data_IF_907437345460
#
_entry.id   IF_907437345460
#
_cell.length_a   1.000
_cell.length_b   1.000
_cell.length_c   1.000
_cell.angle_alpha   90.00
_cell.angle_beta   90.00
_cell.angle_gamma   90.00
#
_symmetry.space_group_name_H-M   'P 1'
#
loop_
_entity.id
_entity.type
_entity.pdbx_description
1 polymer ?
#
# COMPACT_ATOMS: atom_id res chain seq x y z
N UNK A 1 34.68 -0.89 -64.27
CA UNK A 1 33.85 -2.01 -64.06
C UNK A 1 34.25 -2.68 -62.66
N UNK A 2 33.45 -2.47 -61.86
CA UNK A 2 33.14 -3.24 -60.63
C UNK A 2 32.93 -2.65 -59.03
N UNK A 3 32.62 -3.24 -57.89
CA UNK A 3 31.89 -2.17 -57.14
C UNK A 3 32.12 -1.99 -55.84
N UNK A 4 31.35 -1.52 -54.93
CA UNK A 4 30.84 -1.76 -53.56
C UNK A 4 32.06 -1.05 -52.80
N UNK A 5 31.68 -0.48 -51.61
CA UNK A 5 30.84 -0.98 -50.43
C UNK A 5 30.57 0.82 -49.63
N UNK A 6 29.22 0.71 -49.70
CA UNK A 6 28.37 1.39 -48.84
C UNK A 6 28.71 1.26 -47.49
N UNK A 7 29.65 1.52 -46.98
CA UNK A 7 29.87 1.75 -44.87
C UNK A 7 28.34 1.89 -44.64
N UNK A 8 27.33 0.94 -44.60
CA UNK A 8 26.12 1.04 -43.65
C UNK A 8 26.85 1.47 -42.42
N UNK A 9 27.00 3.15 -41.57
CA UNK A 9 26.52 3.13 -40.35
C UNK A 9 25.32 2.61 -40.25
N UNK A 10 25.86 1.61 -39.23
CA UNK A 10 25.09 0.67 -38.15
C UNK A 10 24.55 2.07 -37.40
N UNK A 11 23.38 2.31 -37.50
CA UNK A 11 22.73 2.84 -36.42
C UNK A 11 22.71 2.28 -35.48
N UNK A 12 23.49 1.84 -34.72
CA UNK A 12 23.01 1.52 -33.21
C UNK A 12 22.54 1.78 -32.46
N UNK A 13 20.97 1.15 -32.87
CA UNK A 13 19.69 1.94 -31.50
C UNK A 13 20.51 1.63 -30.07
N UNK A 14 20.54 2.40 -29.92
CA UNK A 14 20.67 2.28 -28.64
C UNK A 14 18.62 2.94 -27.91
N UNK A 15 18.37 1.72 -28.07
CA UNK A 15 17.28 1.52 -27.84
C UNK A 15 17.32 1.09 -25.89
N UNK A 16 17.54 2.55 -25.38
CA UNK A 16 17.04 2.64 -23.93
C UNK A 16 16.08 1.05 -23.63
N UNK A 17 16.84 -0.24 -23.19
CA UNK A 17 16.13 -1.21 -22.16
C UNK A 17 15.69 -0.12 -21.14
N UNK A 18 14.18 0.30 -21.04
CA UNK A 18 13.80 0.46 -20.14
C UNK A 18 13.28 -1.09 -19.96
N UNK A 19 13.88 -1.46 -19.16
CA UNK A 19 13.42 -2.98 -19.12
C UNK A 19 12.00 -3.20 -17.79
N UNK A 20 11.10 -3.18 -18.44
CA UNK A 20 9.92 -3.53 -18.06
C UNK A 20 10.17 -4.54 -17.43
N UNK A 21 9.77 -3.83 -15.93
CA UNK A 21 10.42 -5.10 -15.12
C UNK A 21 9.33 -6.23 -14.92
N UNK A 22 9.90 -7.12 -15.01
CA UNK A 22 8.53 -8.49 -15.57
C UNK A 22 7.98 -8.71 -14.31
N UNK A 23 7.56 -10.01 -14.54
CA UNK A 23 6.54 -10.33 -13.12
C UNK A 23 7.35 -10.72 -12.25
N UNK A 24 8.42 -11.01 -12.09
CA UNK A 24 8.95 -11.92 -11.50
C UNK A 24 10.32 -10.91 -10.54
N UNK A 25 10.38 -9.52 -11.31
CA UNK A 25 11.44 -8.66 -10.61
C UNK A 25 10.05 -8.03 -9.50
N UNK A 26 8.90 -7.47 -9.75
CA UNK A 26 8.03 -7.17 -8.88
C UNK A 26 7.81 -8.05 -7.88
N UNK A 27 7.84 -9.63 -8.12
CA UNK A 27 7.58 -10.62 -7.12
C UNK A 27 8.67 -10.53 -6.19
N UNK A 28 9.69 -10.30 -6.34
CA UNK A 28 11.27 -10.16 -5.53
C UNK A 28 11.53 -8.94 -4.92
N UNK A 29 10.46 -7.79 -5.34
CA UNK A 29 10.75 -6.30 -4.41
C UNK A 29 9.03 -6.29 -3.72
N UNK A 30 8.55 -7.42 -3.59
CA UNK A 30 6.63 -6.92 -2.89
C UNK A 30 7.63 -7.58 -1.49
N UNK A 31 7.05 -7.01 -0.76
CA UNK A 31 7.34 -7.49 1.21
C UNK A 31 5.96 -7.39 1.38
N UNK A 32 5.37 -8.00 1.94
CA UNK A 32 3.94 -8.69 2.48
C UNK A 32 3.75 -9.16 4.02
N UNK A 33 2.88 -8.49 4.52
CA UNK A 33 2.29 -8.28 5.69
C UNK A 33 1.29 -9.13 6.15
N UNK A 34 1.15 -9.98 6.83
CA UNK A 34 -0.31 -11.16 7.44
C UNK A 34 -0.43 -10.87 8.84
N UNK A 35 -1.79 -10.67 8.80
CA UNK A 35 -2.41 -10.64 9.99
C UNK A 35 -1.67 -11.98 11.32
N UNK A 36 -1.53 -11.24 11.97
CA UNK A 36 -1.02 -11.84 13.52
C UNK A 36 -1.82 -13.22 14.48
N UNK A 37 -2.63 -13.21 13.67
CA UNK A 37 -4.22 -14.04 14.50
C UNK A 37 -3.65 -15.38 14.95
N UNK A 38 -3.89 -16.34 15.75
CA UNK A 38 -3.75 -17.63 15.63
C UNK A 38 -4.70 -18.48 15.06
N UNK A 39 -6.40 -17.81 14.72
CA UNK A 39 -7.45 -18.38 14.46
C UNK A 39 -7.87 -17.28 13.04
N UNK A 40 -7.44 -17.75 12.35
CA UNK A 40 -7.34 -17.43 10.81
C UNK A 40 -8.85 -17.29 10.52
N UNK A 41 -9.98 -18.54 10.77
CA UNK A 41 -11.00 -18.44 10.67
C UNK A 41 -12.45 -18.12 11.39
N UNK A 42 -11.77 -16.74 12.23
CA UNK A 42 -12.51 -16.07 12.83
C UNK A 42 -12.29 -14.54 12.01
N UNK A 43 -11.87 -14.23 11.58
CA UNK A 43 -11.30 -13.16 10.16
C UNK A 43 -12.73 -13.47 9.52
N UNK A 44 -13.50 -12.05 9.69
CA UNK A 44 -14.60 -11.79 8.73
C UNK A 44 -13.77 -11.56 7.21
N UNK A 45 -14.52 -12.10 6.37
CA UNK A 45 -14.03 -12.06 4.78
C UNK A 45 -13.57 -10.82 3.85
N UNK A 46 -14.43 -9.74 4.63
CA UNK A 46 -13.99 -8.29 3.99
C UNK A 46 -12.38 -7.86 5.02
N UNK A 47 -11.83 -8.67 5.88
CA UNK A 47 -10.96 -8.26 6.16
C UNK A 47 -9.72 -8.79 5.33
N UNK A 48 -8.70 -8.10 4.61
CA UNK A 48 -7.32 -9.06 3.98
C UNK A 48 -6.61 -9.89 4.52
N UNK A 49 -6.61 -10.97 4.70
CA UNK A 49 -5.84 -11.64 5.20
C UNK A 49 -3.91 -11.55 5.31
N UNK A 50 -3.87 -11.10 4.09
CA UNK A 50 -2.24 -10.50 3.55
C UNK A 50 -2.70 -9.21 3.01
N UNK A 51 -1.51 -8.01 2.91
CA UNK A 51 -1.37 -6.56 2.31
C UNK A 51 -0.10 -6.75 2.27
N UNK A 52 0.37 -6.89 0.54
CA UNK A 52 1.34 -6.71 -0.09
C UNK A 52 1.84 -5.13 -0.77
N UNK A 53 3.64 -4.81 -0.48
CA UNK A 53 3.68 -3.19 -0.76
C UNK A 53 5.49 -3.44 -1.30
N UNK A 54 5.54 -3.17 -2.85
CA UNK A 54 6.35 -3.03 -3.41
C UNK A 54 6.97 -1.51 -2.95
N UNK A 55 6.59 -0.47 -2.89
CA UNK A 55 6.97 0.98 -2.13
C UNK A 55 6.19 1.51 -1.28
N UNK A 56 6.70 2.55 -0.98
CA UNK A 56 5.81 3.55 -0.20
C UNK A 56 6.67 4.81 -0.14
N UNK A 57 6.10 5.70 -0.63
CA UNK A 57 6.93 7.26 -0.71
C UNK A 57 5.89 7.85 -0.14
N UNK A 58 6.17 9.04 0.58
CA UNK A 58 5.51 10.30 1.06
C UNK A 58 6.27 11.46 0.23
N UNK A 59 5.37 12.35 -0.69
CA UNK A 59 6.28 13.72 -0.95
C UNK A 59 5.44 14.74 0.11
N UNK A 60 6.90 14.99 0.74
CA UNK A 60 6.83 15.62 2.04
C UNK A 60 6.53 17.41 2.09
N UNK A 61 6.45 17.70 1.01
CA UNK A 61 6.05 19.21 -0.19
C UNK A 61 4.79 19.18 -0.03
N UNK A 62 4.20 18.17 -1.07
CA UNK A 62 2.66 18.25 -1.12
C UNK A 62 1.78 17.47 0.15
N UNK A 63 2.51 17.05 1.55
CA UNK A 63 2.03 16.35 2.48
C UNK A 63 0.65 14.99 1.83
N UNK A 64 1.51 14.62 0.65
CA UNK A 64 1.00 12.80 -0.08
C UNK A 64 1.70 11.65 0.15
N UNK A 65 1.18 10.90 0.00
CA UNK A 65 1.32 9.49 0.32
C UNK A 65 1.13 8.77 -0.94
N UNK A 66 1.93 7.78 -1.37
CA UNK A 66 1.84 7.38 -2.70
C UNK A 66 2.52 6.11 -2.23
N UNK A 67 1.58 5.15 -2.27
CA UNK A 67 2.00 3.27 -2.10
C UNK A 67 1.99 2.30 -3.27
N UNK A 68 2.87 1.36 -3.59
CA UNK A 68 2.66 0.59 -5.01
C UNK A 68 2.30 -0.75 -4.57
N UNK A 69 1.79 -1.77 -5.28
CA UNK A 69 1.39 -2.82 -5.37
C UNK A 69 1.22 -3.71 -6.44
N UNK A 70 2.36 -4.47 -7.50
CA UNK A 70 1.82 -5.07 -8.84
C UNK A 70 0.67 -6.13 -8.56
N UNK A 71 0.54 -7.03 -7.33
CA UNK A 71 -0.22 -8.55 -7.37
C UNK A 71 -1.20 -7.95 -6.34
N UNK A 72 -1.03 -6.95 -5.96
CA UNK A 72 -2.21 -7.02 -4.74
C UNK A 72 -3.29 -7.00 -5.29
N UNK A 73 -4.69 -7.76 -5.25
CA UNK A 73 -6.00 -7.95 -5.37
C UNK A 73 -6.62 -6.59 -4.68
N UNK A 74 -6.25 -6.02 -3.81
CA UNK A 74 -6.52 -4.55 -2.82
C UNK A 74 -5.69 -3.35 -3.23
N UNK A 75 -4.87 -3.31 -4.88
CA UNK A 75 -4.62 -2.07 -5.68
C UNK A 75 -5.29 -1.05 -4.46
N UNK A 76 -6.76 -1.18 -4.86
CA UNK A 76 -7.63 0.39 -4.76
C UNK A 76 -7.91 0.81 -3.42
N UNK A 77 -7.24 -0.10 -2.13
CA UNK A 77 -7.27 0.07 -0.88
C UNK A 77 -5.70 0.94 -0.11
N UNK A 78 -4.56 0.72 -1.38
CA UNK A 78 -3.21 1.39 -1.15
C UNK A 78 -3.51 2.56 -2.43
N UNK A 79 -4.23 2.83 -3.18
CA UNK A 79 -3.69 3.47 -3.61
C UNK A 79 -4.75 5.00 -3.06
N UNK A 80 -5.26 4.73 -2.85
CA UNK A 80 -6.28 6.41 -1.43
C UNK A 80 -5.83 6.50 -0.46
N UNK A 81 -4.60 6.09 0.41
CA UNK A 81 -3.93 6.37 1.43
C UNK A 81 -3.95 8.09 1.36
N UNK A 82 -4.65 8.25 2.65
CA UNK A 82 -4.00 9.90 3.07
C UNK A 82 -3.10 9.62 4.32
N UNK A 83 -2.17 10.85 4.07
CA UNK A 83 -1.45 11.05 5.37
C UNK A 83 -2.31 11.68 6.47
N UNK A 84 -2.19 11.17 7.78
CA UNK A 84 -3.11 11.72 8.83
C UNK A 84 -1.97 12.43 9.84
N UNK A 85 -0.75 11.55 9.28
CA UNK A 85 -0.09 12.57 10.51
C UNK A 85 1.73 12.27 10.00
N UNK A 86 2.22 13.62 9.80
CA UNK A 86 3.60 13.62 9.73
C UNK A 86 4.41 14.61 11.09
N UNK A 87 5.51 13.98 11.13
CA UNK A 87 6.46 13.98 12.43
C UNK A 87 7.70 14.21 12.66
N UNK A 88 8.56 15.25 12.54
CA UNK A 88 10.37 14.79 12.25
C UNK A 88 10.40 14.96 13.63
N UNK A 89 11.46 13.89 13.62
CA UNK A 89 12.46 13.00 14.48
C UNK A 89 13.69 13.93 14.56
N UNK A 90 13.77 13.98 16.08
CA UNK A 90 15.39 14.59 15.97
C UNK A 90 16.59 14.01 15.14
N UNK A 91 16.46 12.57 14.62
CA UNK A 91 17.38 12.08 14.30
C UNK A 91 17.03 11.84 12.30
N UNK A 92 16.65 12.51 12.24
CA UNK A 92 16.71 12.65 10.55
C UNK A 92 15.92 11.98 9.60
N UNK A 93 14.76 11.06 10.66
CA UNK A 93 13.86 10.50 10.15
C UNK A 93 12.38 11.17 10.24
N UNK A 94 11.54 10.82 9.37
CA UNK A 94 10.10 11.58 9.50
C UNK A 94 9.46 10.08 9.71
N UNK A 95 8.45 10.18 10.67
CA UNK A 95 7.64 9.37 11.00
C UNK A 95 6.71 9.78 10.02
N UNK A 96 6.09 9.07 9.93
CA UNK A 96 4.36 9.20 9.51
C UNK A 96 3.32 8.12 9.57
N UNK A 97 2.25 8.72 9.60
CA UNK A 97 1.15 7.96 9.58
C UNK A 97 -0.15 8.48 8.25
N UNK A 98 -0.71 7.01 7.90
CA UNK A 98 -1.59 7.22 6.80
C UNK A 98 -2.77 6.50 6.92
N UNK A 99 -4.05 6.39 6.40
CA UNK A 99 -5.42 5.64 6.67
C UNK A 99 -5.96 5.49 5.48
N UNK A 100 -6.90 4.49 5.00
CA UNK A 100 -7.93 4.96 3.89
C UNK A 100 -8.87 4.03 4.18
N UNK A 101 -9.90 4.69 3.96
CA UNK A 101 -11.18 3.70 3.96
C UNK A 101 -11.60 2.63 2.84
N UNK A 102 -11.27 1.69 3.18
CA UNK A 102 -11.45 0.50 2.76
C UNK A 102 -12.87 0.27 1.64
N UNK A 103 -14.08 0.46 2.68
CA UNK A 103 -15.65 0.25 2.16
C UNK A 103 -16.06 0.88 2.97
N UNK A 104 -17.00 1.29 2.37
CA UNK A 104 -18.35 2.45 3.24
C UNK A 104 -19.43 2.19 2.45
N UNK A 105 -20.31 1.13 3.04
CA UNK A 105 -21.52 0.60 2.83
C UNK A 105 -22.36 1.24 3.05
N UNK A 106 -22.58 2.69 2.82
CA UNK A 106 -23.91 3.17 2.95
C UNK A 106 -25.38 2.31 2.89
N UNK A 107 -25.92 2.28 3.76
CA UNK A 107 -27.49 2.25 3.46
C UNK A 107 -28.00 2.82 4.21
N UNK A 108 -28.81 3.83 3.71
CA UNK A 108 -29.33 4.59 4.98
C UNK A 108 -31.40 4.48 5.00
N UNK A 109 -31.60 3.51 5.68
CA UNK A 109 -32.26 2.61 6.23
C UNK A 109 -31.75 1.44 7.00
N UNK A 110 -31.13 1.76 8.26
CA UNK A 110 -31.03 0.71 9.48
C UNK A 110 -30.69 -0.90 8.60
N UNK A 111 -29.47 -1.05 7.92
CA UNK A 111 -28.66 -2.58 7.57
C UNK A 111 -27.61 -2.57 8.88
N UNK A 112 -26.88 -3.44 8.45
CA UNK A 112 -25.80 -4.46 9.30
C UNK A 112 -24.84 -3.53 8.32
N UNK A 113 -23.82 -2.46 8.86
CA UNK A 113 -22.39 -1.38 8.00
C UNK A 113 -21.24 -1.96 8.93
N UNK A 114 -20.34 -2.26 8.06
CA UNK A 114 -18.97 -2.61 8.30
C UNK A 114 -18.45 -1.18 7.65
N UNK A 115 -17.36 -0.55 8.82
CA UNK A 115 -16.75 0.39 8.25
C UNK A 115 -15.35 -0.19 7.96
N UNK A 116 -14.61 -0.47 7.57
CA UNK A 116 -13.02 -1.15 7.26
C UNK A 116 -12.29 -0.15 7.06
N UNK A 117 -11.14 0.17 7.93
CA UNK A 117 -10.23 1.51 7.92
C UNK A 117 -8.62 0.55 7.75
N UNK A 118 -7.90 1.19 6.73
CA UNK A 118 -6.45 0.40 6.59
C UNK A 118 -5.42 1.94 7.41
N UNK A 119 -4.70 1.39 8.09
CA UNK A 119 -3.65 2.24 8.69
C UNK A 119 -2.03 1.55 8.22
N UNK A 120 -1.81 2.68 7.76
CA UNK A 120 0.01 2.32 7.45
C UNK A 120 0.75 3.53 8.49
N UNK A 121 1.45 3.11 9.03
CA UNK A 121 2.73 4.33 9.40
C UNK A 121 4.14 3.24 9.37
N UNK A 122 4.83 4.58 9.65
CA UNK A 122 6.68 4.16 9.54
C UNK A 122 7.09 5.06 9.24
N UNK A 123 8.49 4.95 8.92
CA UNK A 123 9.57 6.07 8.76
C UNK A 123 9.60 6.14 7.28
N UNK A 124 10.17 7.50 7.33
CA UNK A 124 10.85 8.13 5.90
C UNK A 124 11.75 8.67 5.77
N UNK A 125 13.08 8.76 5.18
CA UNK A 125 14.16 9.81 4.64
C UNK A 125 13.38 11.33 4.81
N UNK A 126 14.61 11.90 4.85
CA UNK A 126 14.75 13.30 3.67
C UNK A 126 14.08 13.25 2.75
N UNK A 127 14.39 12.42 1.56
CA UNK A 127 13.64 11.89 0.29
C UNK A 127 12.39 11.95 0.65
N UNK A 128 11.75 11.06 0.91
CA UNK A 128 10.29 10.83 1.61
C UNK A 128 10.20 9.55 1.12
N UNK A 129 11.44 8.32 1.01
CA UNK A 129 11.46 6.79 0.90
C UNK A 129 10.95 6.58 2.23
N UNK A 130 10.47 5.37 2.31
CA UNK A 130 9.94 4.73 3.70
C UNK A 130 10.86 2.99 3.33
N UNK A 131 10.69 2.48 4.71
CA UNK A 131 11.75 1.50 4.83
C UNK A 131 10.23 0.74 4.75
N UNK A 132 9.94 0.00 3.74
CA UNK A 132 8.89 -1.09 3.46
C UNK A 132 8.77 -2.32 4.02
N UNK A 133 9.74 -2.68 4.97
CA UNK A 133 9.97 -3.98 5.74
C UNK A 133 10.03 -3.30 7.53
N UNK A 134 9.84 -2.24 7.43
CA UNK A 134 9.67 -1.59 9.05
C UNK A 134 7.90 -0.83 9.21
N UNK A 135 7.25 -1.48 8.47
CA UNK A 135 5.61 -0.65 8.32
C UNK A 135 5.03 -1.07 9.66
N UNK A 136 4.19 -0.36 10.09
CA UNK A 136 2.95 -0.91 11.34
C UNK A 136 1.60 -0.86 10.09
N UNK A 137 1.03 -2.19 10.21
CA UNK A 137 0.04 -2.18 8.99
C UNK A 137 -0.81 -2.66 10.33
N UNK A 138 -1.82 -2.10 9.80
CA UNK A 138 -2.90 -2.44 10.84
C UNK A 138 -4.86 -2.01 9.67
N UNK A 139 -5.53 -2.84 10.22
CA UNK A 139 -6.79 -2.57 9.34
C UNK A 139 -7.56 -2.84 10.90
N UNK A 140 -8.56 -1.92 11.16
CA UNK A 140 -9.60 -1.34 11.70
C UNK A 140 -11.25 -1.82 11.18
N UNK A 141 -11.83 -2.87 11.96
CA UNK A 141 -13.14 -2.61 11.77
C UNK A 141 -14.06 -2.67 12.39
N UNK A 142 -15.13 -1.21 12.01
CA UNK A 142 -15.70 -1.12 13.36
C UNK A 142 -17.06 -1.71 12.37
N UNK A 143 -18.20 -2.43 13.49
CA UNK A 143 -19.55 -2.89 13.21
C UNK A 143 -20.33 -1.87 13.39
N UNK A 144 -21.03 -0.26 12.88
CA UNK A 144 -21.96 0.08 12.76
C UNK A 144 -22.80 -0.44 13.15
N UNK A 145 -24.03 -0.12 13.99
CA UNK A 145 -24.83 -0.87 14.60
C UNK A 145 -26.57 -0.39 13.66
N UNK A 146 -27.33 -1.68 13.36
CA UNK A 146 -28.19 -1.63 12.61
C UNK A 146 -29.78 -0.45 13.22
N UNK A 147 -29.27 -0.05 14.95
CA UNK A 147 -29.97 1.02 15.72
C UNK A 147 -29.48 1.99 15.79
N UNK A 148 -30.40 3.24 15.89
CA UNK A 148 -29.95 4.52 16.21
C UNK A 148 -29.23 4.58 17.43
N UNK A 149 -28.88 3.63 18.47
CA UNK A 149 -28.00 3.84 19.70
C UNK A 149 -27.02 2.64 19.77
N UNK A 150 -26.12 2.19 19.37
CA UNK A 150 -25.33 1.59 19.35
C UNK A 150 -24.22 1.55 18.12
N UNK A 151 -22.96 2.13 19.50
CA UNK A 151 -21.98 1.91 18.68
C UNK A 151 -20.89 0.70 19.01
N UNK A 152 -20.42 0.22 18.60
CA UNK A 152 -19.62 -1.16 18.43
C UNK A 152 -18.27 -0.78 18.86
N UNK A 153 -17.42 -1.52 19.08
CA UNK A 153 -16.29 -1.35 19.60
C UNK A 153 -15.52 -1.81 18.37
N UNK A 154 -14.54 -0.95 18.17
CA UNK A 154 -13.45 -1.35 16.83
C UNK A 154 -12.47 -2.64 17.12
N UNK A 155 -12.73 -3.42 16.04
CA UNK A 155 -11.57 -4.52 16.27
C UNK A 155 -10.84 -4.32 15.36
N UNK A 156 -9.42 -4.56 16.22
CA UNK A 156 -8.00 -3.99 15.05
C UNK A 156 -7.42 -4.90 14.88
N UNK A 157 -7.10 -5.56 13.49
CA UNK A 157 -6.48 -6.47 13.02
C UNK A 157 -4.75 -6.34 12.89
N UNK A 158 -4.06 -5.93 13.47
CA UNK A 158 -2.76 -6.34 13.48
C UNK A 158 -1.71 -7.03 12.46
N UNK A 159 -1.04 -6.25 11.12
CA UNK A 159 -0.24 -7.14 10.12
C UNK A 159 1.45 -7.66 11.09
N UNK A 160 1.99 -8.76 10.63
CA UNK A 160 3.79 -8.77 10.83
C UNK A 160 3.71 -8.88 9.38
N UNK A 161 4.85 -8.53 9.47
CA UNK A 161 6.22 -8.66 8.44
C UNK A 161 6.00 -10.63 7.99
N UNK A 162 5.90 -11.31 6.93
CA UNK A 162 5.69 -12.74 6.29
C UNK A 162 7.42 -13.32 6.36
#
# INVERSE_FOLDING_TARGET
>A
MKPIFWVFVAIIYLGSFNAFAGPEEHRDAQVCYVISSADYAKIPDEVPTEICLESIKVDLYKKKIEAYSFFSNFTALIQNLKLTSLTNNHEGLIQFQASNVIENNYMNICGSQNDLQLFIGGQVNNNGEGLINQLSVAVQLTAIATSCHRNESPVVYNYKLR
#
